data_IF_881073645293
#
_entry.id   IF_881073645293
#
_cell.length_a   1.000
_cell.length_b   1.000
_cell.length_c   1.000
_cell.angle_alpha   90.00
_cell.angle_beta   90.00
_cell.angle_gamma   90.00
#
_symmetry.space_group_name_H-M   'P 1'
#
loop_
_entity.id
_entity.type
_entity.pdbx_description
1 polymer ?
#
# COMPACT_ATOMS: atom_id res chain seq x y z
N UNK A 1 14.87 -11.82 -19.03
CA UNK A 1 16.04 -10.94 -18.72
C UNK A 1 15.36 -9.48 -18.03
N UNK A 2 14.46 -9.59 -17.73
CA UNK A 2 13.41 -8.53 -17.44
C UNK A 2 13.50 -8.34 -16.22
N UNK A 3 13.05 -9.37 -15.02
CA UNK A 3 12.78 -9.95 -14.00
C UNK A 3 13.88 -10.26 -13.15
N UNK A 4 15.19 -8.97 -13.90
CA UNK A 4 16.08 -9.03 -12.54
C UNK A 4 16.10 -8.07 -11.47
N UNK A 5 16.69 -8.54 -10.20
CA UNK A 5 16.35 -7.53 -9.31
C UNK A 5 17.17 -7.68 -8.22
N UNK A 6 17.57 -7.07 -7.52
CA UNK A 6 18.62 -7.23 -5.98
C UNK A 6 17.30 -7.12 -4.74
N UNK A 7 18.19 -7.57 -3.41
CA UNK A 7 17.69 -7.42 -2.47
C UNK A 7 17.34 -6.04 -1.64
N UNK A 8 16.07 -5.73 -1.75
CA UNK A 8 15.55 -4.40 -1.21
C UNK A 8 14.41 -3.95 -2.30
N UNK A 9 14.54 -4.81 -3.81
CA UNK A 9 13.90 -4.51 -4.88
C UNK A 9 12.34 -4.31 -4.19
N UNK A 10 11.19 -3.89 -5.18
CA UNK A 10 10.11 -4.31 -5.43
C UNK A 10 9.64 -5.15 -6.52
N UNK A 11 8.29 -5.53 -6.65
CA UNK A 11 7.44 -6.07 -7.23
C UNK A 11 6.32 -5.32 -7.71
N UNK A 12 5.70 -4.91 -9.02
CA UNK A 12 4.78 -4.19 -9.40
C UNK A 12 3.75 -5.60 -9.90
N UNK A 13 2.54 -5.56 -9.21
CA UNK A 13 1.95 -6.69 -9.59
C UNK A 13 -0.02 -6.52 -10.19
N UNK A 14 -0.11 -7.39 -11.33
CA UNK A 14 -1.17 -6.37 -11.76
C UNK A 14 -2.25 -7.82 -11.73
N UNK A 15 -3.46 -7.29 -10.59
CA UNK A 15 -4.24 -8.37 -10.16
C UNK A 15 -5.45 -8.49 -11.15
N UNK A 16 -6.24 -9.75 -11.07
CA UNK A 16 -7.68 -9.84 -11.28
C UNK A 16 -8.93 -9.24 -10.45
N UNK A 17 -9.66 -8.54 -10.50
CA UNK A 17 -11.29 -8.28 -9.99
C UNK A 17 -11.72 -9.82 -9.55
N UNK A 18 -12.41 -10.14 -8.91
CA UNK A 18 -12.96 -10.91 -8.33
C UNK A 18 -13.92 -11.53 -9.31
N UNK A 19 -13.93 -12.45 -10.49
CA UNK A 19 -15.24 -12.98 -11.45
C UNK A 19 -17.35 -12.28 -11.01
N UNK A 20 -17.05 -12.59 -9.62
CA UNK A 20 -18.39 -12.49 -9.14
C UNK A 20 -18.82 -10.97 -8.99
N UNK A 21 -17.90 -10.05 -8.72
CA UNK A 21 -17.96 -8.40 -8.84
C UNK A 21 -17.96 -8.11 -10.34
N UNK A 22 -17.38 -8.77 -11.26
CA UNK A 22 -17.26 -8.63 -12.76
C UNK A 22 -18.67 -8.86 -13.43
N UNK A 23 -18.89 -10.00 -12.83
CA UNK A 23 -19.90 -10.62 -13.90
C UNK A 23 -21.50 -9.58 -13.25
N UNK A 24 -20.98 -9.60 -11.86
CA UNK A 24 -22.20 -8.36 -11.29
C UNK A 24 -22.47 -7.05 -12.11
N UNK A 25 -21.21 -6.55 -11.92
CA UNK A 25 -21.07 -5.82 -13.06
C UNK A 25 -21.98 -5.92 -14.39
N UNK A 26 -21.56 -6.85 -15.18
CA UNK A 26 -21.95 -6.64 -16.55
C UNK A 26 -23.08 -6.80 -16.27
N UNK A 27 -24.02 -7.81 -15.47
CA UNK A 27 -25.34 -7.84 -15.24
C UNK A 27 -26.28 -6.44 -15.21
N UNK A 28 -25.63 -5.58 -14.42
CA UNK A 28 -25.88 -4.54 -14.42
C UNK A 28 -25.80 -2.96 -15.86
N UNK A 29 -25.43 -3.59 -16.74
CA UNK A 29 -25.30 -2.34 -17.98
C UNK A 29 -26.06 -2.39 -18.70
N UNK A 30 -26.41 -1.05 -19.38
CA UNK A 30 -27.37 -1.29 -19.66
C UNK A 30 -27.55 -1.89 -21.90
N UNK A 31 -26.33 -1.94 -22.25
CA UNK A 31 -26.01 -2.22 -23.30
C UNK A 31 -24.88 -2.48 -23.72
N UNK A 32 -24.52 -3.86 -22.22
CA UNK A 32 -23.36 -4.67 -22.46
C UNK A 32 -23.25 -5.75 -23.73
N UNK A 33 -22.55 -5.35 -24.27
CA UNK A 33 -22.06 -6.59 -25.23
C UNK A 33 -21.75 -8.04 -24.86
N UNK A 34 -21.46 -8.98 -25.80
CA UNK A 34 -21.21 -10.24 -25.29
C UNK A 34 -20.34 -9.83 -24.69
N UNK A 35 -20.30 -11.27 -23.50
CA UNK A 35 -19.02 -11.21 -22.70
C UNK A 35 -17.60 -12.05 -23.20
N UNK A 36 -18.15 -12.82 -24.36
CA UNK A 36 -17.06 -13.50 -25.25
C UNK A 36 -16.82 -12.86 -26.07
N UNK A 37 -17.32 -11.52 -26.59
CA UNK A 37 -17.02 -10.84 -27.58
C UNK A 37 -15.49 -9.83 -27.54
N UNK A 38 -14.69 -9.65 -28.56
CA UNK A 38 -13.91 -8.81 -28.79
C UNK A 38 -14.02 -7.48 -29.37
N UNK A 39 -14.29 -6.18 -28.73
CA UNK A 39 -14.59 -5.02 -28.77
C UNK A 39 -13.26 -3.99 -28.36
N UNK A 40 -13.40 -2.53 -29.09
CA UNK A 40 -13.14 -1.87 -29.25
C UNK A 40 -13.41 -0.24 -29.01
N UNK A 41 -13.06 0.67 -28.32
CA UNK A 41 -13.76 1.98 -27.78
C UNK A 41 -13.29 2.69 -29.14
N UNK A 42 -14.50 3.39 -29.49
CA UNK A 42 -14.07 4.09 -30.66
C UNK A 42 -15.00 5.88 -30.29
N UNK A 43 -14.44 7.13 -30.13
CA UNK A 43 -14.70 8.10 -29.72
C UNK A 43 -15.22 8.99 -31.28
N UNK A 44 -16.30 9.62 -30.95
CA UNK A 44 -16.55 10.54 -32.05
C UNK A 44 -15.61 12.15 -32.13
N UNK A 45 -14.82 12.48 -32.55
CA UNK A 45 -14.27 13.46 -33.14
C UNK A 45 -14.90 14.39 -33.38
N UNK A 46 -15.85 15.14 -33.23
CA UNK A 46 -16.10 16.77 -34.26
C UNK A 46 -15.31 17.65 -34.34
N UNK A 47 -15.53 18.28 -35.17
CA UNK A 47 -14.50 19.44 -36.05
C UNK A 47 -15.41 20.72 -36.48
N UNK A 48 -15.38 21.67 -35.99
CA UNK A 48 -16.51 22.77 -36.25
C UNK A 48 -15.58 23.44 -37.89
N UNK A 49 -16.28 23.58 -38.01
CA UNK A 49 -16.06 24.28 -39.79
C UNK A 49 -16.75 25.73 -39.91
N UNK A 50 -16.64 26.19 -41.18
CA UNK A 50 -17.14 27.34 -41.69
C UNK A 50 -18.32 26.74 -41.97
N UNK A 51 -18.94 25.40 -42.43
CA UNK A 51 -19.42 24.58 -43.49
C UNK A 51 -20.13 23.97 -42.81
N UNK A 52 -19.99 23.89 -41.64
CA UNK A 52 -21.04 22.40 -40.60
C UNK A 52 -19.89 21.64 -39.71
N UNK A 53 -20.67 21.20 -39.13
CA UNK A 53 -19.24 20.03 -38.30
C UNK A 53 -19.27 18.69 -39.16
N UNK A 54 -17.94 18.92 -38.70
CA UNK A 54 -16.87 17.50 -39.79
C UNK A 54 -16.77 16.57 -38.52
N UNK A 55 -17.44 14.88 -38.69
CA UNK A 55 -17.20 14.26 -37.16
C UNK A 55 -16.94 12.82 -38.14
N UNK A 56 -15.51 12.22 -37.46
CA UNK A 56 -15.06 11.00 -38.13
C UNK A 56 -15.02 9.79 -36.82
N UNK A 57 -15.10 8.98 -36.70
CA UNK A 57 -14.74 8.13 -35.43
C UNK A 57 -13.56 7.52 -35.49
N UNK A 58 -12.68 7.88 -34.34
CA UNK A 58 -11.18 7.46 -34.01
C UNK A 58 -11.10 6.56 -32.90
N UNK A 59 -10.29 5.38 -32.97
CA UNK A 59 -9.96 4.61 -31.73
C UNK A 59 -9.62 5.46 -30.58
N UNK A 60 -10.18 4.81 -29.52
CA UNK A 60 -9.84 5.07 -28.16
C UNK A 60 -8.55 4.14 -27.36
N UNK A 61 -7.54 4.79 -27.59
CA UNK A 61 -6.04 4.01 -27.29
C UNK A 61 -5.75 3.70 -25.58
N UNK A 62 -7.18 4.04 -24.79
CA UNK A 62 -6.64 3.60 -23.06
C UNK A 62 -6.70 2.72 -22.81
N UNK A 63 -7.70 1.76 -23.38
CA UNK A 63 -7.81 0.12 -23.57
C UNK A 63 -7.26 -0.83 -24.80
N UNK A 64 -6.34 -1.82 -24.43
CA UNK A 64 -6.61 -2.56 -26.05
C UNK A 64 -7.51 -3.15 -25.92
N UNK A 65 -8.46 -3.89 -27.58
CA UNK A 65 -9.13 -4.38 -28.06
C UNK A 65 -9.23 -5.84 -26.93
N UNK A 66 -10.59 -6.42 -26.24
CA UNK A 66 -10.80 -7.23 -25.20
C UNK A 66 -12.03 -7.31 -25.17
N UNK A 67 -12.02 -8.33 -24.71
CA UNK A 67 -13.92 -8.42 -24.04
C UNK A 67 -13.89 -7.53 -22.87
N UNK A 68 -15.50 -7.51 -22.83
CA UNK A 68 -15.91 -6.78 -21.55
C UNK A 68 -15.82 -7.08 -20.36
N UNK A 69 -15.77 -8.49 -19.78
CA UNK A 69 -15.35 -8.89 -19.10
C UNK A 69 -13.69 -8.84 -18.54
N UNK A 70 -13.05 -9.38 -19.64
CA UNK A 70 -11.45 -8.58 -19.79
C UNK A 70 -11.27 -7.20 -19.00
N UNK A 71 -11.76 -6.54 -19.95
CA UNK A 71 -11.51 -4.90 -19.50
C UNK A 71 -11.68 -4.47 -17.72
N UNK A 72 -13.31 -5.17 -17.00
CA UNK A 72 -13.48 -5.32 -16.13
C UNK A 72 -12.60 -5.93 -14.85
N UNK A 73 -11.84 -7.44 -15.41
CA UNK A 73 -11.44 -8.18 -14.75
C UNK A 73 -9.50 -7.52 -14.67
N UNK A 74 -9.13 -7.02 -15.59
CA UNK A 74 -7.84 -6.80 -16.12
C UNK A 74 -7.29 -5.47 -15.93
N UNK A 75 -8.05 -4.56 -16.38
CA UNK A 75 -7.87 -3.01 -16.76
C UNK A 75 -8.31 -1.86 -16.33
N UNK A 76 -9.83 -2.15 -15.34
CA UNK A 76 -10.18 -1.26 -14.89
C UNK A 76 -10.53 -1.15 -13.71
N UNK A 77 -10.49 -0.50 -12.75
CA UNK A 77 -10.91 -0.40 -11.40
C UNK A 77 -12.48 -0.28 -10.82
N UNK A 78 -13.39 -1.40 -10.57
CA UNK A 78 -14.59 -1.60 -10.39
C UNK A 78 -14.06 -1.08 -8.70
N UNK A 79 -13.69 -1.28 -7.79
CA UNK A 79 -14.00 -1.09 -6.54
C UNK A 79 -13.41 0.01 -5.94
N UNK A 80 -12.89 0.83 -6.37
CA UNK A 80 -12.49 2.32 -5.89
C UNK A 80 -14.13 3.08 -6.21
N UNK A 81 -14.46 3.77 -4.46
CA UNK A 81 -15.84 4.81 -4.31
C UNK A 81 -15.47 5.61 -5.65
N UNK A 82 -16.64 5.82 -6.35
CA UNK A 82 -16.93 6.58 -7.79
C UNK A 82 -16.42 8.04 -6.84
N UNK A 83 -16.05 8.93 -7.66
CA UNK A 83 -15.68 10.57 -7.52
C UNK A 83 -17.17 11.25 -7.46
N UNK A 84 -16.64 12.67 -6.66
CA UNK A 84 -18.19 13.62 -6.84
C UNK A 84 -18.34 14.14 -8.21
N UNK A 85 -17.62 13.87 -9.51
CA UNK A 85 -17.47 14.21 -10.76
C UNK A 85 -18.28 12.75 -11.73
N UNK A 86 -18.05 11.62 -11.47
CA UNK A 86 -18.47 10.44 -11.86
C UNK A 86 -20.18 10.34 -10.99
N UNK A 87 -20.51 10.20 -9.51
CA UNK A 87 -21.45 10.75 -9.00
C UNK A 87 -22.60 11.42 -9.99
N UNK A 88 -22.07 12.70 -10.34
CA UNK A 88 -22.59 13.91 -11.27
C UNK A 88 -23.11 13.24 -12.28
N UNK A 89 -22.14 12.73 -13.01
CA UNK A 89 -22.81 11.67 -14.50
C UNK A 89 -23.86 10.76 -14.22
N UNK A 90 -23.60 10.13 -12.78
CA UNK A 90 -24.62 8.93 -12.80
C UNK A 90 -25.93 9.75 -12.78
N UNK A 91 -26.18 10.88 -11.86
CA UNK A 91 -27.37 11.58 -11.93
C UNK A 91 -28.07 11.81 -12.70
N UNK A 92 -27.55 12.31 -14.35
CA UNK A 92 -27.88 12.13 -15.25
C UNK A 92 -28.52 11.10 -15.77
N UNK A 93 -28.54 9.96 -15.45
CA UNK A 93 -28.64 8.59 -15.86
C UNK A 93 -29.75 8.21 -14.81
N UNK A 94 -29.98 8.56 -13.65
CA UNK A 94 -30.81 7.68 -12.17
C UNK A 94 -32.29 8.36 -13.34
N UNK A 95 -33.17 7.74 -13.70
CA UNK A 95 -34.66 7.60 -14.16
C UNK A 95 -35.78 8.21 -12.47
N UNK A 96 -35.16 7.72 -11.16
CA UNK A 96 -35.97 8.05 -10.25
C UNK A 96 -35.18 9.27 -9.62
N UNK A 97 -36.49 10.45 -9.64
CA UNK A 97 -36.03 11.72 -9.22
C UNK A 97 -35.22 11.69 -7.91
N UNK A 98 -35.59 10.64 -6.92
CA UNK A 98 -35.57 10.54 -5.75
C UNK A 98 -33.78 10.19 -5.28
N UNK A 99 -33.74 9.41 -6.40
CA UNK A 99 -32.05 8.47 -6.40
C UNK A 99 -31.40 9.95 -7.06
N UNK A 100 -31.53 10.68 -8.09
CA UNK A 100 -31.23 11.09 -8.68
C UNK A 100 -30.84 12.96 -7.65
N UNK A 101 -31.59 13.03 -7.05
CA UNK A 101 -31.54 14.72 -6.05
C UNK A 101 -30.24 13.60 -5.19
N UNK A 102 -30.13 12.17 -4.42
CA UNK A 102 -29.45 11.91 -3.76
C UNK A 102 -27.80 11.87 -4.23
N UNK A 103 -27.79 11.32 -5.73
CA UNK A 103 -26.67 11.28 -6.05
C UNK A 103 -26.11 12.77 -6.64
N UNK A 104 -26.99 14.08 -6.24
CA UNK A 104 -26.71 15.73 -6.99
C UNK A 104 -26.09 15.65 -5.27
N UNK A 105 -26.49 15.02 -4.47
CA UNK A 105 -25.84 15.72 -2.89
C UNK A 105 -24.77 15.11 -2.72
N UNK A 106 -24.31 13.65 -3.38
CA UNK A 106 -23.14 13.33 -3.07
C UNK A 106 -22.29 14.25 -4.09
N UNK A 107 -22.58 14.53 -5.32
CA UNK A 107 -21.74 14.75 -6.53
C UNK A 107 -20.95 16.10 -6.02
N UNK A 108 -21.69 16.73 -4.99
CA UNK A 108 -20.80 18.34 -4.78
C UNK A 108 -19.66 17.94 -3.42
N UNK A 109 -19.11 16.50 -3.44
CA UNK A 109 -18.39 16.00 -2.66
C UNK A 109 -18.04 16.47 -1.11
N UNK A 110 -18.57 17.04 -0.48
CA UNK A 110 -18.81 17.80 0.96
C UNK A 110 -19.38 16.27 1.82
N UNK A 111 -19.50 16.93 3.08
CA UNK A 111 -19.95 16.09 3.84
C UNK A 111 -20.78 14.87 4.20
N UNK A 112 -21.69 15.03 3.04
CA UNK A 112 -22.67 13.45 2.81
C UNK A 112 -21.75 12.54 1.95
N UNK A 113 -20.95 13.38 1.21
CA UNK A 113 -20.41 12.28 0.47
C UNK A 113 -19.28 11.40 1.04
N UNK A 114 -18.56 12.27 2.12
CA UNK A 114 -17.01 11.91 3.03
C UNK A 114 -17.83 10.53 4.05
N UNK A 115 -19.13 11.05 4.71
CA UNK A 115 -20.11 10.12 5.34
C UNK A 115 -20.15 8.72 4.45
N UNK A 116 -20.46 9.01 3.48
CA UNK A 116 -21.15 7.94 2.05
C UNK A 116 -20.15 6.60 2.33
N UNK A 117 -18.74 7.21 1.68
CA UNK A 117 -17.75 6.96 0.74
C UNK A 117 -17.03 6.62 2.11
N UNK A 118 -16.58 7.09 2.99
CA UNK A 118 -15.47 6.49 4.35
C UNK A 118 -16.74 5.79 4.94
N UNK A 119 -17.64 5.68 5.56
CA UNK A 119 -18.73 4.67 6.03
C UNK A 119 -19.04 3.51 5.18
N UNK A 120 -19.35 3.28 3.80
CA UNK A 120 -19.94 2.08 3.07
C UNK A 120 -18.51 1.66 2.24
N UNK A 121 -18.14 2.70 1.99
CA UNK A 121 -16.65 2.38 0.98
C UNK A 121 -17.02 1.26 -0.51
N UNK A 122 -18.11 1.83 -1.44
CA UNK A 122 -18.68 1.27 -1.95
C UNK A 122 -18.05 1.13 -3.61
N UNK A 123 -18.09 -0.03 -3.61
CA UNK A 123 -17.88 -0.57 -5.24
C UNK A 123 -18.50 -0.21 -6.09
N UNK A 124 -17.82 -0.24 -7.38
CA UNK A 124 -19.28 0.40 -8.53
C UNK A 124 -20.44 -0.51 -8.47
N UNK A 125 -20.28 -2.11 -8.26
CA UNK A 125 -21.61 -2.37 -8.02
C UNK A 125 -22.50 -2.20 -7.38
N UNK A 126 -22.08 -2.17 -5.91
CA UNK A 126 -22.54 -1.41 -4.71
C UNK A 126 -23.61 -0.08 -4.89
N UNK A 127 -22.65 0.74 -5.91
CA UNK A 127 -23.45 1.65 -6.30
C UNK A 127 -24.33 1.92 -6.88
N UNK A 128 -24.24 1.17 -8.28
CA UNK A 128 -25.69 1.01 -8.59
C UNK A 128 -26.74 0.26 -8.44
N UNK A 129 -26.14 -0.79 -7.19
CA UNK A 129 -27.33 -1.52 -6.14
C UNK A 129 -28.35 -0.62 -5.30
N UNK A 130 -27.16 0.35 -4.60
CA UNK A 130 -27.86 1.31 -4.09
C UNK A 130 -28.77 2.29 -4.68
N UNK A 131 -28.52 2.35 -6.05
CA UNK A 131 -29.54 3.16 -7.35
C UNK A 131 -29.88 3.09 -8.08
N UNK A 132 -30.49 1.86 -7.52
CA UNK A 132 -31.29 0.76 -9.20
C UNK A 132 -31.83 1.60 -10.32
N UNK A 133 -32.64 2.51 -10.23
CA UNK A 133 -32.90 3.22 -11.11
C UNK A 133 -31.78 4.16 -12.50
N UNK A 134 -30.39 4.02 -11.80
CA UNK A 134 -29.25 4.19 -13.02
C UNK A 134 -29.32 3.07 -14.16
N UNK A 135 -29.48 4.27 -15.50
CA UNK A 135 -29.27 3.23 -16.61
C UNK A 135 -27.94 3.39 -17.07
N UNK A 136 -26.74 2.17 -16.92
CA UNK A 136 -25.37 2.27 -17.13
C UNK A 136 -24.96 2.12 -18.45
N UNK A 137 -25.19 2.80 -19.03
CA UNK A 137 -24.03 2.53 -20.72
C UNK A 137 -22.49 2.02 -20.63
N UNK A 138 -22.42 0.96 -21.08
CA UNK A 138 -20.98 -0.08 -20.77
C UNK A 138 -19.77 0.86 -21.27
N UNK A 139 -20.26 1.52 -22.15
CA UNK A 139 -18.97 2.41 -22.49
C UNK A 139 -18.74 3.57 -21.75
N UNK A 140 -19.60 4.44 -20.70
CA UNK A 140 -19.52 5.48 -19.89
C UNK A 140 -17.95 4.54 -18.46
N UNK A 141 -18.57 3.56 -18.51
CA UNK A 141 -17.72 2.78 -17.37
C UNK A 141 -16.30 2.48 -18.12
N UNK A 142 -16.49 2.15 -19.31
CA UNK A 142 -15.16 1.54 -19.95
C UNK A 142 -14.35 2.77 -20.33
N UNK A 143 -14.81 4.28 -20.30
CA UNK A 143 -13.88 5.26 -20.61
C UNK A 143 -13.48 6.06 -19.24
N UNK A 144 -14.44 6.13 -18.26
CA UNK A 144 -14.46 6.94 -17.41
C UNK A 144 -13.88 6.48 -15.80
N UNK A 145 -14.15 4.94 -15.80
CA UNK A 145 -13.34 4.43 -14.71
C UNK A 145 -11.54 4.27 -14.17
N UNK A 146 -11.40 4.56 -13.82
CA UNK A 146 -9.58 4.61 -13.71
C UNK A 146 -9.44 3.10 -13.80
N UNK A 147 -7.92 3.00 -14.62
CA UNK A 147 -7.59 1.85 -14.84
C UNK A 147 -6.94 1.27 -13.32
N UNK A 148 -6.81 -0.30 -13.32
CA UNK A 148 -6.22 -1.42 -12.08
C UNK A 148 -5.26 -0.72 -12.21
N UNK A 149 -4.54 -0.19 -11.10
CA UNK A 149 -3.24 0.13 -10.55
C UNK A 149 -2.86 -1.24 -9.70
N UNK A 150 -1.41 -1.42 -10.58
CA UNK A 150 -0.36 -2.72 -10.14
C UNK A 150 -0.08 -2.40 -8.44
N UNK A 151 -0.04 -3.68 -7.80
CA UNK A 151 0.51 -3.21 -6.09
C UNK A 151 1.61 -3.77 -5.88
N UNK A 152 2.19 -2.87 -5.25
CA UNK A 152 3.89 -2.80 -4.97
C UNK A 152 3.65 -4.12 -3.76
N UNK A 153 5.31 -4.70 -3.70
CA UNK A 153 5.52 -5.70 -2.99
C UNK A 153 7.23 -5.81 -2.94
N UNK A 154 7.47 -5.65 -1.34
CA UNK A 154 8.68 -6.12 -1.38
C UNK A 154 9.30 -7.51 -1.57
N UNK A 155 10.30 -7.37 -2.96
CA UNK A 155 10.85 -8.58 -2.78
C UNK A 155 11.11 -9.30 -1.51
N UNK A 156 10.51 -10.69 -1.12
CA UNK A 156 11.36 -11.26 -0.27
C UNK A 156 12.20 -12.82 -0.46
N UNK A 157 12.71 -12.71 -1.04
CA UNK A 157 14.44 -13.57 -1.55
C UNK A 157 15.51 -12.84 -1.99
N UNK A 158 16.21 -13.78 -1.80
CA UNK A 158 17.66 -13.13 -2.77
C UNK A 158 17.70 -13.87 -4.04
N UNK A 159 18.19 -13.28 -5.17
CA UNK A 159 18.23 -14.17 -6.14
C UNK A 159 19.32 -15.27 -6.93
N UNK A 160 20.40 -14.93 -5.58
CA UNK A 160 20.97 -15.35 -5.36
C UNK A 160 20.67 -17.19 -4.66
N UNK A 161 20.26 -16.57 -3.81
CA UNK A 161 19.44 -18.23 -3.43
C UNK A 161 18.62 -18.75 -4.27
N UNK A 162 17.77 -17.99 -4.62
CA UNK A 162 16.88 -18.73 -5.14
C UNK A 162 16.58 -18.37 -6.95
N UNK A 163 17.69 -18.81 -7.59
CA UNK A 163 17.37 -18.50 -9.07
C UNK A 163 16.25 -18.55 -9.54
N UNK A 164 15.72 -18.17 -10.35
CA UNK A 164 14.94 -17.59 -11.14
C UNK A 164 13.36 -17.49 -10.52
N UNK A 165 13.30 -17.27 -8.92
CA UNK A 165 12.16 -17.36 -8.45
C UNK A 165 12.06 -15.94 -7.77
N UNK A 166 11.16 -15.34 -7.72
CA UNK A 166 10.56 -14.00 -7.13
C UNK A 166 9.80 -14.26 -5.91
N UNK A 167 9.68 -14.12 -4.14
CA UNK A 167 9.55 -14.66 -3.17
C UNK A 167 8.53 -13.10 -2.77
N UNK A 168 7.17 -13.07 -2.09
CA UNK A 168 6.40 -12.48 -2.10
C UNK A 168 5.88 -12.52 -0.21
N UNK A 169 5.91 -11.59 0.79
CA UNK A 169 4.92 -11.80 1.76
C UNK A 169 4.04 -10.71 1.76
N UNK A 170 2.85 -11.51 1.86
CA UNK A 170 1.34 -10.87 1.50
C UNK A 170 0.62 -10.85 2.64
N UNK A 171 0.25 -9.88 2.97
CA UNK A 171 -1.17 -9.75 4.06
C UNK A 171 -1.87 -9.81 3.31
N UNK A 172 -2.98 -10.36 4.03
CA UNK A 172 -4.67 -10.76 3.42
C UNK A 172 -5.30 -9.79 3.83
N UNK A 173 -5.75 -8.20 2.98
CA UNK A 173 -6.72 -7.06 3.54
C UNK A 173 -8.35 -7.97 3.18
N UNK A 174 -8.96 -7.65 4.36
CA UNK A 174 -10.25 -7.90 4.59
C UNK A 174 -10.99 -7.23 5.57
N UNK A 175 -11.79 -6.63 5.13
CA UNK A 175 -12.72 -5.69 6.44
C UNK A 175 -14.18 -5.79 5.95
N UNK A 176 -14.55 -5.18 7.12
CA UNK A 176 -16.09 -5.15 7.03
C UNK A 176 -16.65 -3.75 6.78
N UNK A 177 -17.32 -3.14 6.25
CA UNK A 177 -17.57 -1.77 6.22
C UNK A 177 -18.62 -1.62 6.92
N UNK A 178 -18.95 -0.42 7.41
CA UNK A 178 -19.98 0.36 7.86
C UNK A 178 -20.02 -0.26 9.58
N UNK A 179 -18.49 0.26 9.65
CA UNK A 179 -18.18 -0.05 11.27
C UNK A 179 -18.29 -1.19 11.81
N UNK A 180 -17.78 -2.06 10.86
CA UNK A 180 -18.23 -3.64 11.22
C UNK A 180 -19.55 -4.02 11.01
N UNK A 181 -20.44 -3.65 10.49
CA UNK A 181 -21.95 -4.17 10.33
C UNK A 181 -22.62 -4.17 8.83
N UNK A 182 -21.01 -3.97 8.21
CA UNK A 182 -21.87 -4.16 6.41
C UNK A 182 -21.32 -5.66 5.97
N UNK A 183 -20.85 -5.43 4.58
CA UNK A 183 -20.29 -6.53 3.93
C UNK A 183 -19.22 -6.38 3.95
N UNK A 184 -18.45 -7.54 3.95
CA UNK A 184 -16.94 -8.30 3.77
C UNK A 184 -16.52 -7.64 2.62
N UNK A 185 -15.71 -6.57 2.47
CA UNK A 185 -14.54 -6.08 1.70
C UNK A 185 -13.29 -6.91 1.55
N UNK A 186 -12.77 -7.29 0.06
CA UNK A 186 -11.28 -7.75 -0.02
C UNK A 186 -10.57 -6.90 -0.68
N UNK A 187 -9.31 -6.40 0.13
CA UNK A 187 -8.23 -6.16 -1.26
C UNK A 187 -8.18 -6.92 -2.47
N UNK A 188 -8.03 -6.33 -3.79
CA UNK A 188 -7.81 -6.86 -5.06
C UNK A 188 -6.65 -7.64 -4.83
N UNK A 189 -5.88 -6.83 -4.60
CA UNK A 189 -4.54 -8.04 -5.50
C UNK A 189 -4.21 -8.98 -3.86
N UNK A 190 -4.36 -8.48 -2.85
CA UNK A 190 -3.51 -9.53 -1.67
C UNK A 190 -4.46 -10.57 -2.27
N UNK A 191 -6.06 -10.57 -2.16
CA UNK A 191 -6.94 -11.88 -2.64
C UNK A 191 -6.85 -12.55 -3.18
N UNK A 192 -6.58 -11.95 -4.91
CA UNK A 192 -6.12 -12.23 -6.05
C UNK A 192 -4.86 -13.44 -6.29
N UNK A 193 -4.07 -12.72 -5.28
CA UNK A 193 -2.71 -13.72 -5.34
C UNK A 193 -3.16 -14.91 -3.96
N UNK A 194 -3.72 -15.03 -3.43
CA UNK A 194 -4.53 -16.33 -2.21
C UNK A 194 -5.47 -16.88 -2.96
N UNK A 195 -5.55 -16.40 -4.44
CA UNK A 195 -7.04 -17.54 -4.91
C UNK A 195 -6.40 -18.07 -6.04
N UNK A 196 -5.22 -17.67 -7.05
CA UNK A 196 -4.90 -18.16 -8.38
C UNK A 196 -4.54 -19.19 -7.65
N UNK A 197 -4.52 -20.49 -9.22
CA UNK A 197 -3.65 -21.43 -8.78
C UNK A 197 -2.26 -21.70 -9.25
N UNK A 198 -1.59 -22.63 -9.36
CA UNK A 198 -0.39 -22.74 -9.73
C UNK A 198 0.16 -22.79 -10.96
N UNK A 199 0.83 -21.97 -11.90
CA UNK A 199 1.08 -22.10 -13.26
C UNK A 199 0.14 -20.92 -13.69
N UNK A 200 -0.94 -20.13 -13.45
CA UNK A 200 -1.43 -19.28 -13.57
C UNK A 200 -0.65 -17.68 -13.93
N UNK A 201 -0.80 -16.94 -14.80
CA UNK A 201 0.20 -16.30 -15.13
C UNK A 201 -0.11 -14.72 -14.07
N UNK A 202 1.29 -14.46 -13.46
CA UNK A 202 0.88 -13.12 -13.24
C UNK A 202 1.81 -11.95 -13.24
N UNK A 203 1.50 -10.97 -14.03
CA UNK A 203 1.90 -10.00 -14.99
C UNK A 203 2.60 -9.04 -13.83
N UNK A 204 3.92 -8.90 -14.13
CA UNK A 204 4.10 -8.15 -13.03
C UNK A 204 5.71 -7.75 -13.76
N UNK A 205 6.61 -6.55 -12.71
CA UNK A 205 7.38 -5.99 -12.98
C UNK A 205 8.20 -5.56 -11.99
N UNK A 206 9.51 -5.32 -12.22
CA UNK A 206 10.69 -5.10 -11.27
C UNK A 206 10.66 -3.48 -10.98
N UNK A 207 10.44 -3.06 -9.88
CA UNK A 207 11.03 -2.06 -9.56
C UNK A 207 11.45 -1.38 -8.86
N UNK A 208 12.80 -1.28 -9.35
CA UNK A 208 14.53 -0.78 -8.39
C UNK A 208 14.04 0.28 -7.27
N UNK A 209 14.94 -0.29 -6.53
CA UNK A 209 15.02 0.43 -4.37
C UNK A 209 16.14 0.85 -4.22
N UNK A 210 17.07 1.68 -5.20
CA UNK A 210 18.49 1.79 -4.56
C UNK A 210 18.23 2.23 -3.41
N UNK A 211 17.49 2.86 -2.39
CA UNK A 211 17.78 3.96 -1.51
C UNK A 211 17.28 2.35 -0.30
N UNK A 212 17.28 1.18 -0.76
CA UNK A 212 16.70 0.27 0.13
C UNK A 212 17.66 -1.17 0.06
N UNK A 213 18.81 -0.90 -0.48
CA UNK A 213 19.74 -2.10 -0.64
C UNK A 213 20.91 -2.50 0.47
N UNK A 214 20.70 -3.44 0.76
CA UNK A 214 22.37 -3.49 1.76
C UNK A 214 22.86 -2.70 0.77
N UNK A 215 24.03 -2.67 2.13
CA UNK A 215 25.59 -1.52 2.00
C UNK A 215 26.28 -2.00 1.10
N UNK A 216 26.66 -1.89 0.40
CA UNK A 216 27.95 -2.15 -0.59
C UNK A 216 29.11 -2.69 0.35
N UNK A 217 29.86 -1.77 1.20
CA UNK A 217 30.75 -2.73 2.51
C UNK A 217 29.89 -2.97 3.19
N UNK A 218 30.24 -4.28 2.96
CA UNK A 218 29.97 -5.66 3.83
C UNK A 218 29.97 -5.60 5.36
N UNK A 219 31.28 -5.00 5.79
CA UNK A 219 31.62 -4.69 7.01
C UNK A 219 31.07 -3.58 7.87
N UNK A 220 29.99 -2.72 7.51
CA UNK A 220 29.02 -1.98 8.06
C UNK A 220 27.95 -2.52 9.15
N UNK A 221 27.62 -2.36 10.60
CA UNK A 221 26.62 -3.05 10.69
C UNK A 221 25.66 -2.92 10.45
N UNK A 222 24.30 -3.32 10.82
CA UNK A 222 22.86 -3.17 9.73
C UNK A 222 21.90 -3.25 10.67
N UNK A 223 21.43 -2.75 11.18
CA UNK A 223 19.54 -2.87 12.04
C UNK A 223 18.74 -2.19 11.22
N UNK A 224 17.80 -3.51 11.28
CA UNK A 224 16.52 -4.18 10.61
C UNK A 224 15.67 -3.77 11.21
N UNK A 225 14.49 -3.24 11.16
CA UNK A 225 13.21 -3.10 11.72
C UNK A 225 12.40 -2.69 11.12
N UNK A 226 11.38 -4.08 11.17
CA UNK A 226 10.35 -3.97 10.70
C UNK A 226 9.29 -5.12 10.73
N UNK A 227 8.21 -4.82 11.29
CA UNK A 227 7.14 -5.49 12.36
C UNK A 227 5.91 -6.27 11.07
N UNK A 228 5.47 -7.12 11.27
CA UNK A 228 4.31 -7.74 10.50
C UNK A 228 4.88 -7.74 8.90
N UNK A 229 4.39 -7.75 7.79
CA UNK A 229 4.74 -7.35 6.31
C UNK A 229 5.88 -6.38 6.65
N UNK A 230 6.63 -5.85 7.48
CA UNK A 230 7.53 -4.92 7.15
C UNK A 230 8.81 -5.49 7.14
N UNK A 231 8.83 -6.59 7.50
CA UNK A 231 9.97 -8.06 7.15
C UNK A 231 10.11 -8.66 6.03
N UNK A 232 9.34 -8.31 5.19
CA UNK A 232 9.47 -8.82 4.24
C UNK A 232 10.80 -8.29 3.33
N UNK A 233 11.54 -7.21 2.69
CA UNK A 233 12.78 -6.98 2.02
C UNK A 233 14.00 -7.60 3.09
N UNK A 234 14.21 -7.73 4.58
CA UNK A 234 14.54 -7.94 5.42
C UNK A 234 14.95 -10.15 5.08
N UNK A 235 13.99 -10.41 4.32
CA UNK A 235 14.30 -12.02 4.19
C UNK A 235 15.38 -12.30 3.01
N UNK A 236 14.91 -11.28 2.15
CA UNK A 236 15.77 -11.08 1.10
C UNK A 236 17.24 -10.40 1.12
N UNK A 237 17.29 -9.69 2.54
CA UNK A 237 18.55 -9.45 3.07
C UNK A 237 19.60 -10.57 3.29
N UNK A 238 18.69 -11.30 4.61
CA UNK A 238 19.48 -12.56 5.52
C UNK A 238 19.54 -13.45 4.33
N UNK A 239 18.86 -13.61 3.18
CA UNK A 239 19.25 -15.05 2.43
C UNK A 239 20.39 -14.66 1.86
N UNK A 240 20.81 -13.01 1.07
CA UNK A 240 21.34 -12.71 0.79
C UNK A 240 23.19 -12.83 1.22
N UNK A 241 22.86 -11.93 2.73
CA UNK A 241 24.36 -12.62 3.52
C UNK A 241 24.02 -13.98 3.66
N UNK A 242 23.14 -14.81 3.89
CA UNK A 242 23.36 -16.09 4.01
C UNK A 242 24.75 -16.50 2.76
N UNK A 243 24.03 -16.01 1.79
CA UNK A 243 24.38 -16.86 0.77
C UNK A 243 25.89 -15.88 0.07
N UNK A 244 26.17 -15.21 0.39
CA UNK A 244 27.45 -14.95 0.32
C UNK A 244 28.33 -15.07 1.73
N UNK A 245 28.66 -15.35 3.05
CA UNK A 245 28.86 -16.34 4.19
C UNK A 245 29.27 -17.46 3.26
N UNK A 246 28.07 -18.65 3.31
CA UNK A 246 28.20 -19.81 2.35
C UNK A 246 28.88 -20.41 1.43
N UNK A 247 28.54 -19.20 0.45
CA UNK A 247 29.03 -19.50 -0.93
C UNK A 247 30.51 -18.83 -1.69
N UNK A 248 29.92 -17.37 -1.26
CA UNK A 248 31.13 -16.08 -1.61
C UNK A 248 32.61 -16.12 -0.86
N UNK A 249 32.17 -17.03 0.04
CA UNK A 249 33.62 -17.09 1.68
C UNK A 249 33.85 -15.19 1.85
N UNK A 250 32.73 -14.73 2.07
CA UNK A 250 32.61 -13.16 2.49
C UNK A 250 32.45 -13.34 4.13
N UNK A 251 33.27 -12.66 4.84
CA UNK A 251 32.76 -12.35 6.47
C UNK A 251 32.12 -11.36 7.15
N UNK A 252 30.52 -11.17 6.27
CA UNK A 252 30.19 -9.52 6.81
C UNK A 252 29.79 -9.47 8.14
N UNK A 253 29.71 -7.85 8.79
CA UNK A 253 29.64 -7.58 9.56
C UNK A 253 28.13 -8.36 10.08
N UNK A 254 27.61 -8.91 11.10
CA UNK A 254 26.06 -9.39 11.31
C UNK A 254 25.27 -8.89 11.53
N UNK A 255 24.35 -8.37 11.27
CA UNK A 255 23.01 -7.55 11.48
C UNK A 255 22.17 -7.53 12.50
N UNK A 256 21.52 -6.72 12.59
CA UNK A 256 20.55 -7.13 14.03
C UNK A 256 19.03 -6.72 13.69
N UNK A 257 18.30 -7.64 13.73
CA UNK A 257 16.57 -7.76 13.70
C UNK A 257 15.57 -7.20 14.83
N UNK A 258 14.98 -6.28 14.33
CA UNK A 258 14.39 -5.95 15.25
C UNK A 258 12.90 -5.93 14.93
N UNK A 259 11.97 -6.94 14.88
CA UNK A 259 10.64 -7.56 14.88
C UNK A 259 9.73 -7.15 15.46
N UNK A 260 8.54 -7.08 15.60
CA UNK A 260 7.00 -7.07 15.67
C UNK A 260 6.04 -7.58 15.15
N UNK A 261 4.97 -8.06 16.50
CA UNK A 261 4.02 -8.76 15.74
C UNK A 261 2.82 -9.23 17.17
N UNK A 262 1.82 -9.60 17.04
CA UNK A 262 1.01 -9.56 18.07
C UNK A 262 1.13 -10.49 19.29
N UNK A 263 1.08 -11.49 18.61
CA UNK A 263 1.15 -12.82 19.62
C UNK A 263 2.38 -13.85 18.88
N UNK A 264 3.42 -14.37 19.46
CA UNK A 264 4.12 -15.64 19.47
C UNK A 264 3.88 -16.66 18.75
N UNK A 265 2.31 -17.05 19.01
CA UNK A 265 2.21 -18.46 18.19
C UNK A 265 1.22 -18.53 16.73
N UNK A 266 1.12 -17.31 16.80
CA UNK A 266 0.53 -16.92 15.78
C UNK A 266 0.54 -15.97 14.61
N UNK A 267 1.24 -14.68 14.73
CA UNK A 267 2.00 -13.93 13.75
C UNK A 267 3.17 -14.00 13.74
N UNK A 268 4.19 -14.67 14.61
CA UNK A 268 5.30 -14.75 14.33
C UNK A 268 6.37 -15.24 13.02
N UNK A 269 5.38 -14.80 12.04
CA UNK A 269 6.29 -15.08 10.44
C UNK A 269 7.83 -15.44 10.56
N UNK A 270 8.35 -16.04 9.72
CA UNK A 270 10.02 -16.89 9.70
C UNK A 270 10.59 -16.89 10.62
N UNK A 271 9.48 -17.12 12.18
CA UNK A 271 10.80 -17.57 13.33
C UNK A 271 11.69 -18.30 12.87
N UNK A 272 11.68 -19.72 12.36
CA UNK A 272 12.43 -20.25 12.15
C UNK A 272 13.29 -20.15 10.88
N UNK A 273 13.36 -19.35 9.99
CA UNK A 273 14.12 -18.67 9.32
C UNK A 273 14.98 -17.59 9.98
N UNK A 274 14.65 -17.09 10.50
CA UNK A 274 15.82 -16.10 11.44
C UNK A 274 16.22 -16.93 12.54
N UNK A 275 15.81 -17.62 12.72
CA UNK A 275 16.70 -18.06 14.12
C UNK A 275 17.56 -18.92 13.07
N UNK A 276 17.64 -19.69 12.07
CA UNK A 276 18.57 -20.19 11.39
C UNK A 276 19.39 -19.35 10.75
N UNK A 277 19.31 -18.34 10.24
CA UNK A 277 20.06 -17.46 9.99
C UNK A 277 21.05 -16.77 11.02
N UNK A 278 20.34 -16.33 12.08
CA UNK A 278 21.17 -16.28 13.68
C UNK A 278 22.49 -17.64 13.68
N UNK A 279 21.84 -18.67 13.79
CA UNK A 279 22.91 -20.11 13.94
C UNK A 279 23.71 -19.94 12.96
N UNK A 280 23.50 -19.24 11.16
CA UNK A 280 24.87 -19.26 10.47
C UNK A 280 25.51 -18.23 10.56
N UNK A 281 25.49 -16.98 11.27
CA UNK A 281 26.09 -16.07 11.66
C UNK A 281 25.86 -14.75 10.71
N UNK A 282 24.74 -14.79 10.39
CA UNK A 282 23.90 -13.67 9.58
C UNK A 282 23.60 -12.57 10.47
N UNK A 283 22.72 -12.77 11.52
CA UNK A 283 22.56 -12.21 12.46
C UNK A 283 23.10 -12.44 13.67
N UNK A 284 23.65 -10.81 14.37
CA UNK A 284 24.10 -10.83 15.94
C UNK A 284 23.23 -11.47 17.02
N UNK A 285 21.81 -10.67 16.53
CA UNK A 285 20.85 -10.69 17.83
C UNK A 285 19.88 -10.48 16.86
N UNK A 286 18.44 -10.81 17.69
CA UNK A 286 16.99 -11.15 17.24
C UNK A 286 15.97 -10.35 17.88
N UNK A 287 15.39 -9.35 17.77
CA UNK A 287 14.43 -8.63 19.03
C UNK A 287 12.83 -9.01 18.54
N UNK A 288 12.27 -9.25 19.23
CA UNK A 288 10.79 -9.46 18.80
C UNK A 288 10.06 -8.37 20.15
N UNK A 289 9.21 -7.64 19.59
CA UNK A 289 8.15 -7.23 20.04
C UNK A 289 6.91 -7.46 19.94
N UNK A 290 6.53 -8.00 21.09
CA UNK A 290 5.17 -8.26 21.07
C UNK A 290 4.03 -7.51 21.59
N UNK A 291 3.05 -6.82 20.95
CA UNK A 291 1.65 -6.00 21.16
C UNK A 291 0.64 -7.03 21.64
N UNK A 292 0.26 -7.83 22.01
CA UNK A 292 -1.06 -8.56 22.29
C UNK A 292 -0.64 -9.99 22.78
N UNK A 293 0.45 -10.44 23.40
CA UNK A 293 0.28 -11.27 24.45
C UNK A 293 0.21 -11.64 25.29
N UNK A 294 -0.57 -12.64 25.68
CA UNK A 294 -1.45 -12.46 26.81
C UNK A 294 -0.31 -12.19 27.89
N UNK A 295 -0.41 -11.82 29.14
CA UNK A 295 0.30 -11.93 30.33
C UNK A 295 1.52 -11.22 30.07
N UNK A 296 1.87 -10.17 28.85
CA UNK A 296 2.96 -9.40 29.30
C UNK A 296 2.05 -8.20 28.67
N UNK A 297 3.14 -6.88 29.35
CA UNK A 297 2.93 -5.51 28.60
C UNK A 297 2.92 -5.68 27.01
N UNK A 298 2.18 -4.96 26.74
CA UNK A 298 2.19 -4.25 24.57
C UNK A 298 3.51 -4.15 24.76
N UNK A 299 4.29 -3.89 23.82
CA UNK A 299 5.62 -3.67 22.97
C UNK A 299 5.34 -3.84 21.80
N UNK A 300 5.86 -2.33 21.48
CA UNK A 300 6.36 -2.24 19.78
C UNK A 300 7.79 -2.64 19.45
N UNK A 301 8.43 -2.15 18.56
CA UNK A 301 9.67 -2.17 17.45
C UNK A 301 10.61 -1.22 18.12
N UNK A 302 9.92 0.60 18.52
CA UNK A 302 10.29 1.85 18.91
C UNK A 302 10.45 1.95 21.06
N UNK A 303 9.93 0.36 21.34
CA UNK A 303 10.42 0.27 22.32
C UNK A 303 11.27 -0.82 22.80
N UNK A 304 11.81 -1.49 22.16
CA UNK A 304 12.90 -2.39 22.03
C UNK A 304 14.17 -1.22 21.63
N UNK A 305 14.21 -0.42 20.64
CA UNK A 305 15.12 0.60 20.62
C UNK A 305 15.30 0.94 21.28
N UNK A 306 14.90 1.55 22.27
CA UNK A 306 15.11 2.54 23.57
C UNK A 306 15.68 2.11 24.59
N UNK A 307 14.20 0.93 24.93
CA UNK A 307 14.96 -0.07 25.86
C UNK A 307 16.10 -0.90 26.63
N UNK A 308 16.68 -1.93 24.93
CA UNK A 308 17.21 -2.24 24.76
C UNK A 308 18.60 -2.23 24.06
N UNK A 309 18.41 -1.49 23.11
CA UNK A 309 19.65 -0.97 21.58
C UNK A 309 19.96 0.44 21.50
N UNK A 310 19.38 1.11 22.72
CA UNK A 310 20.05 2.64 22.78
C UNK A 310 21.31 3.00 22.47
N UNK A 311 22.25 2.30 23.02
CA UNK A 311 23.45 2.61 22.70
C UNK A 311 24.24 2.06 21.50
N UNK A 312 23.59 0.01 21.62
CA UNK A 312 24.50 -0.23 20.07
C UNK A 312 23.96 0.53 19.11
N UNK A 313 22.27 1.01 18.56
CA UNK A 313 22.08 2.02 17.51
C UNK A 313 22.93 3.35 17.68
N UNK A 314 22.89 4.07 18.84
CA UNK A 314 23.73 5.14 18.82
C UNK A 314 25.30 4.93 18.43
N UNK A 315 26.05 3.73 18.69
CA UNK A 315 27.18 3.51 18.29
C UNK A 315 27.21 3.42 17.03
N UNK A 316 26.37 2.49 16.25
CA UNK A 316 26.50 2.00 15.11
C UNK A 316 26.32 3.20 14.22
N UNK A 317 25.36 3.82 14.41
CA UNK A 317 25.00 5.11 13.37
C UNK A 317 26.07 6.08 13.74
N UNK A 318 26.61 6.87 14.76
CA UNK A 318 27.65 7.66 15.27
C UNK A 318 28.84 7.27 14.91
N UNK A 319 29.30 6.24 15.41
CA UNK A 319 30.92 5.50 15.50
C UNK A 319 31.38 4.35 14.35
N UNK A 320 30.54 3.35 13.75
CA UNK A 320 30.61 2.59 13.19
C UNK A 320 30.52 2.84 12.02
N UNK A 321 29.54 3.85 10.88
CA UNK A 321 29.30 4.50 9.66
C UNK A 321 28.38 3.28 9.26
N UNK A 322 27.09 2.67 10.67
CA UNK A 322 25.95 1.49 9.92
C UNK A 322 24.90 2.09 9.42
N UNK A 323 24.15 1.10 9.03
CA UNK A 323 23.07 1.61 8.61
C UNK A 323 21.73 1.11 9.61
N UNK A 324 21.19 1.72 9.50
CA UNK A 324 19.76 1.19 9.72
C UNK A 324 18.27 1.39 8.49
N UNK A 325 17.47 0.45 8.63
CA UNK A 325 16.54 0.00 7.66
C UNK A 325 15.28 -0.03 8.29
N UNK A 326 14.01 0.43 8.29
CA UNK A 326 12.90 0.95 8.74
C UNK A 326 11.96 0.55 7.50
N UNK A 327 11.00 -0.78 7.72
CA UNK A 327 9.95 -1.03 6.62
C UNK A 327 9.02 -1.53 7.08
N UNK A 328 7.33 -0.97 6.62
CA UNK A 328 5.98 -0.92 6.48
C UNK A 328 5.03 -0.16 7.07
N UNK A 329 5.03 0.05 7.90
CA UNK A 329 3.33 1.58 8.49
C UNK A 329 4.28 2.77 8.64
N UNK A 330 3.58 3.90 7.49
CA UNK A 330 3.73 5.15 7.55
C UNK A 330 3.80 5.50 9.00
N UNK A 331 2.34 5.46 9.98
CA UNK A 331 2.99 5.60 11.60
C UNK A 331 3.52 5.13 12.34
N UNK A 332 4.18 3.80 12.16
CA UNK A 332 5.20 2.71 12.81
C UNK A 332 6.84 3.35 12.63
N UNK A 333 7.28 4.17 11.13
CA UNK A 333 8.16 4.86 10.37
C UNK A 333 8.29 5.76 11.20
N UNK A 334 7.52 6.86 11.30
CA UNK A 334 7.46 7.57 12.35
C UNK A 334 7.70 8.25 13.61
N UNK A 335 7.02 6.89 14.05
CA UNK A 335 7.44 6.80 15.52
C UNK A 335 8.85 5.66 16.08
N UNK A 336 9.33 5.20 14.87
CA UNK A 336 10.69 4.61 15.25
C UNK A 336 12.04 5.70 14.45
N UNK A 337 11.63 6.94 13.96
CA UNK A 337 12.05 7.80 13.99
C UNK A 337 12.48 8.98 14.94
N UNK A 338 10.95 9.38 15.65
CA UNK A 338 11.15 9.86 16.94
C UNK A 338 11.93 9.14 17.86
N UNK A 339 11.90 8.01 17.64
CA UNK A 339 12.36 6.91 19.13
C UNK A 339 13.78 6.70 18.69
N UNK A 340 14.59 6.96 17.15
CA UNK A 340 16.21 7.19 17.24
C UNK A 340 16.54 8.62 17.13
N UNK A 341 15.60 9.98 17.01
CA UNK A 341 16.28 11.13 17.60
C UNK A 341 16.07 11.44 19.14
N UNK A 342 14.91 10.04 19.95
CA UNK A 342 15.58 10.18 21.17
C UNK A 342 16.28 9.57 21.71
N UNK A 343 16.76 8.29 20.97
CA UNK A 343 17.85 7.76 21.25
C UNK A 343 19.68 8.92 20.78
N UNK A 344 19.31 9.18 20.20
CA UNK A 344 20.92 10.41 19.54
C UNK A 344 20.48 11.40 20.52
N UNK A 345 19.52 12.31 21.49
CA UNK A 345 19.61 13.04 22.45
C UNK A 345 19.89 12.79 23.56
N UNK A 346 19.59 10.81 24.08
CA UNK A 346 20.32 10.79 25.46
C UNK A 346 21.50 10.61 25.33
N UNK A 347 21.68 9.57 24.16
CA UNK A 347 23.74 8.99 24.22
C UNK A 347 24.55 10.11 24.07
N UNK A 348 24.13 10.24 22.33
CA UNK A 348 24.94 11.57 21.85
C UNK A 348 24.63 12.94 22.98
N UNK A 349 23.86 13.40 23.95
CA UNK A 349 23.98 14.45 24.50
C UNK A 349 23.77 15.71 23.52
N UNK A 350 22.89 15.31 22.03
CA UNK A 350 22.79 16.37 21.27
C UNK A 350 21.45 17.07 21.55
N UNK A 351 21.51 18.45 21.11
CA UNK A 351 19.86 19.14 21.30
C UNK A 351 18.85 18.24 20.37
N UNK A 352 17.42 18.46 20.40
CA UNK A 352 16.28 17.91 19.37
C UNK A 352 16.66 18.10 18.13
N UNK A 353 17.23 19.56 18.21
CA UNK A 353 17.36 20.21 16.78
C UNK A 353 18.36 19.44 15.70
N UNK A 354 19.44 19.12 16.83
CA UNK A 354 20.93 18.35 16.00
C UNK A 354 20.41 16.67 15.60
N UNK A 355 20.16 16.10 16.82
CA UNK A 355 20.02 15.30 16.63
C UNK A 355 18.48 14.79 15.07
N UNK A 356 17.55 15.90 14.94
CA UNK A 356 16.86 15.93 13.88
C UNK A 356 18.46 16.09 12.40
N UNK A 357 19.22 17.07 12.68
CA UNK A 357 19.85 17.64 11.22
C UNK A 357 20.77 16.22 11.51
N UNK A 358 20.95 15.51 12.22
CA UNK A 358 22.41 14.18 12.35
C UNK A 358 20.89 13.03 11.53
N UNK A 359 20.23 13.17 12.07
CA UNK A 359 18.85 11.95 10.96
C UNK A 359 19.04 12.31 9.43
N UNK A 360 18.56 13.58 9.46
CA UNK A 360 18.83 13.82 7.96
C UNK A 360 19.56 13.83 7.27
N UNK A 361 21.15 14.25 7.84
CA UNK A 361 22.48 13.94 7.24
C UNK A 361 22.69 12.30 7.04
N UNK A 362 21.76 11.72 7.69
CA UNK A 362 21.66 9.88 7.69
C UNK A 362 21.18 9.54 6.78
N UNK A 363 19.82 10.25 6.21
CA UNK A 363 19.27 10.02 5.00
C UNK A 363 19.78 10.57 3.82
N UNK A 364 20.36 11.56 3.76
CA UNK A 364 20.99 12.25 2.75
C UNK A 364 22.19 11.16 2.42
N UNK A 365 22.86 10.93 3.24
CA UNK A 365 24.22 10.08 3.11
C UNK A 365 23.83 8.64 2.65
N UNK A 366 22.57 8.31 2.36
CA UNK A 366 21.92 6.78 2.29
C UNK A 366 22.48 5.94 3.42
N UNK A 367 22.19 6.09 4.94
CA UNK A 367 22.56 5.17 5.68
C UNK A 367 21.39 4.91 6.45
N UNK A 368 20.49 5.66 6.44
CA UNK A 368 18.72 5.67 7.19
C UNK A 368 17.91 5.60 5.84
N UNK A 369 17.36 4.03 6.12
CA UNK A 369 16.38 3.66 4.42
C UNK A 369 15.33 3.07 5.58
N UNK A 370 13.93 4.02 4.45
CA UNK A 370 12.46 3.92 4.84
C UNK A 370 12.18 3.36 3.55
N UNK A 371 11.12 2.39 3.49
CA UNK A 371 10.31 1.79 3.13
C UNK A 371 9.10 1.29 3.55
N UNK A 372 8.10 2.40 2.49
CA UNK A 372 6.56 2.86 3.72
C UNK A 372 5.94 1.90 2.66
N UNK A 373 4.80 1.56 3.37
CA UNK A 373 3.57 0.78 2.45
C UNK A 373 2.50 1.55 2.44
N UNK A 374 2.61 2.51 3.06
CA UNK A 374 0.91 3.54 3.15
C UNK A 374 0.49 2.97 4.89
N UNK A 375 -0.74 3.74 5.24
CA UNK A 375 -1.31 3.25 6.77
C UNK A 375 -1.97 1.99 5.45
N UNK A 376 -1.10 1.00 6.99
CA UNK A 376 -1.74 -0.42 6.55
C UNK A 376 -1.82 -1.45 7.90
N UNK A 377 -1.29 -0.67 9.06
CA UNK A 377 -1.98 -0.66 10.23
C UNK A 377 -2.53 0.21 11.12
N UNK A 378 -3.84 -0.62 11.62
CA UNK A 378 -4.78 0.19 12.66
C UNK A 378 -6.12 1.04 11.30
N UNK A 379 -5.72 1.13 10.37
CA UNK A 379 -6.15 1.89 9.04
C UNK A 379 -8.02 2.89 9.73
N UNK A 380 -8.74 1.33 10.58
CA UNK A 380 -9.93 2.18 10.86
C UNK A 380 -9.63 3.47 11.59
N UNK A 381 -8.73 2.79 12.54
CA UNK A 381 -8.43 3.99 14.24
C UNK A 381 -7.74 5.25 13.24
N UNK A 382 -6.59 4.66 12.62
CA UNK A 382 -5.55 6.20 12.13
C UNK A 382 -6.51 6.94 11.25
N UNK A 383 -6.89 6.27 10.21
CA UNK A 383 -7.89 7.71 9.54
C UNK A 383 -9.09 8.38 9.96
N UNK A 384 -9.95 7.53 10.89
CA UNK A 384 -10.69 8.38 11.80
C UNK A 384 -9.88 9.21 13.28
N UNK A 385 -9.47 9.01 13.19
CA UNK A 385 -8.29 10.11 14.24
C UNK A 385 -8.02 10.89 13.42
N UNK A 386 -7.08 10.91 12.17
CA UNK A 386 -6.68 12.01 11.30
C UNK A 386 -8.19 12.80 10.71
N UNK A 387 -9.47 11.89 10.32
CA UNK A 387 -10.51 12.68 10.17
C UNK A 387 -11.35 14.04 10.89
N UNK A 388 -11.14 12.94 12.52
CA UNK A 388 -11.72 13.83 13.32
C UNK A 388 -11.01 14.78 13.48
N UNK A 389 -9.34 14.97 13.52
CA UNK A 389 -8.39 15.77 14.05
C UNK A 389 -8.52 17.11 12.78
N UNK A 390 -9.08 16.54 11.43
CA UNK A 390 -9.19 17.34 10.60
C UNK A 390 -10.15 18.35 10.91
N UNK A 391 -11.41 17.43 10.73
CA UNK A 391 -12.52 18.40 10.65
C UNK A 391 -12.64 19.24 12.13
N UNK A 392 -12.29 19.07 13.38
CA UNK A 392 -11.85 19.91 14.34
C UNK A 392 -11.09 20.92 13.85
N UNK A 393 -9.71 20.71 13.28
CA UNK A 393 -9.34 21.67 12.95
C UNK A 393 -9.88 23.05 11.79
N UNK A 394 -10.75 22.28 10.60
CA UNK A 394 -11.69 23.37 10.22
C UNK A 394 -12.95 23.96 10.96
N UNK A 395 -13.36 23.43 12.17
CA UNK A 395 -14.45 23.73 12.77
C UNK A 395 -13.88 25.03 13.55
N UNK A 396 -12.54 24.43 14.19
CA UNK A 396 -11.83 25.88 15.08
C UNK A 396 -11.91 26.86 13.91
N UNK A 397 -11.05 26.74 12.99
CA UNK A 397 -10.65 27.66 11.66
C UNK A 397 -11.85 28.35 11.65
N UNK A 398 -13.13 28.10 11.72
CA UNK A 398 -14.48 28.03 11.32
C UNK A 398 -15.06 29.65 12.10
N UNK A 399 -14.78 28.99 13.24
CA UNK A 399 -14.90 30.11 14.94
C UNK A 399 -14.47 31.06 14.83
N UNK A 400 -12.89 31.29 14.56
CA UNK A 400 -12.03 32.49 14.64
C UNK A 400 -12.35 33.37 13.22
N UNK A 401 -12.97 32.61 12.44
CA UNK A 401 -13.53 33.55 11.47
C UNK A 401 -14.54 34.71 11.77
N UNK A 402 -16.04 33.63 12.32
CA UNK A 402 -16.65 34.39 12.58
C UNK A 402 -16.45 35.17 13.64
N UNK A 403 -15.67 34.81 14.58
CA UNK A 403 -15.54 35.92 15.71
C UNK A 403 -14.58 37.58 15.51
N UNK A 404 -13.89 37.28 14.41
CA UNK A 404 -13.39 38.49 13.52
C UNK A 404 -14.41 39.46 12.86
N UNK A 405 -15.31 38.62 12.49
CA UNK A 405 -16.47 39.24 11.68
C UNK A 405 -17.62 40.10 12.48
N UNK A 406 -17.67 39.32 13.70
CA UNK A 406 -18.96 40.19 15.25
C UNK A 406 -17.68 41.17 15.50
N UNK A 407 -16.87 41.52 15.71
CA UNK A 407 -16.13 43.06 16.64
C UNK A 407 -16.07 43.78 15.31
#
# INVERSE_FOLDING_TARGET
QELQYQPGDHLGVFPGNREDLVNALIERLEDAPPVNQLVKVELLEERNTALGVISNWTDEHRLPPCTIFQAFKYYLDITTPPTPLQLQQFASLATSEKEKQRLLVLSKGLQEYEEWKWGKNPTIVEVLEEFPSIQMPSTLLLTQLSLLQPRYYSISSSPDMYPDEVHLTVAIVSYRTRDGEGPIHHGVCSSWLNRIQADEVVPCFVRGAPSFHLPRNPQVPCILIGPGTGIAPFRSFWQQRQFDIQHKGMSPCPMVLVFGCRQSKTDHIYREETLQAKNKGVFRELYTAYSREPDKPKKYVQDILQEQLAEPVYRALQEQGGHIYVCGDVTMAADVLKAIQRIMTQQGKLSAEDAGVFISRLRDDNRYHEDIFGVTLRTYEVTNRLRSESIAFIEESKKDTDEVFSS
#
